data_IF_874050988257
#
_entry.id   IF_874050988257
#
_cell.length_a   1.000
_cell.length_b   1.000
_cell.length_c   1.000
_cell.angle_alpha   90.00
_cell.angle_beta   90.00
_cell.angle_gamma   90.00
#
_symmetry.space_group_name_H-M   'P 1'
#
loop_
_entity.id
_entity.type
_entity.pdbx_description
1 polymer ?
#
# COMPACT_ATOMS: atom_id res chain seq x y z
N UNK A 1 -19.72 -0.03 2.99
CA UNK A 1 -18.74 -1.08 1.95
C UNK A 1 -18.70 -2.27 2.36
N UNK A 2 -19.05 -3.14 1.60
CA UNK A 2 -19.05 -4.92 1.83
C UNK A 2 -17.96 -5.43 1.92
N UNK A 3 -17.33 -6.32 2.46
CA UNK A 3 -16.56 -7.21 2.80
C UNK A 3 -15.65 -7.20 1.60
N UNK A 4 -15.96 -7.58 0.52
CA UNK A 4 -15.67 -8.14 -0.87
C UNK A 4 -14.87 -6.31 -1.40
N UNK A 5 -15.89 -5.67 -1.24
CA UNK A 5 -15.07 -4.37 -1.59
C UNK A 5 -14.06 -4.22 -0.94
N UNK A 6 -13.78 -4.32 0.21
CA UNK A 6 -13.02 -4.13 1.43
C UNK A 6 -11.66 -4.90 0.87
N UNK A 7 -11.84 -6.19 0.48
CA UNK A 7 -10.84 -7.44 0.24
C UNK A 7 -10.28 -6.83 -1.33
N UNK A 8 -11.06 -6.40 -2.09
CA UNK A 8 -10.85 -6.04 -3.50
C UNK A 8 -10.04 -4.50 -3.27
N UNK A 9 -9.89 -3.58 -2.24
CA UNK A 9 -8.85 -2.69 -1.84
C UNK A 9 -8.13 -3.40 -1.49
N UNK A 10 -7.41 -3.99 -0.75
CA UNK A 10 -6.57 -4.16 -0.24
C UNK A 10 -5.73 -5.44 -1.23
N UNK A 11 -6.39 -5.68 -1.95
CA UNK A 11 -5.56 -6.79 -3.30
C UNK A 11 -5.06 -5.34 -3.70
N UNK A 12 -5.79 -4.42 -4.32
CA UNK A 12 -5.22 -3.20 -5.23
C UNK A 12 -4.34 -2.93 -4.56
N UNK A 13 -4.42 -2.01 -3.21
CA UNK A 13 -3.30 -1.62 -2.35
C UNK A 13 -1.80 -1.99 -2.79
N UNK A 14 -2.10 -3.96 -1.97
CA UNK A 14 -0.94 -4.57 -2.06
C UNK A 14 -0.24 -4.56 -4.08
N UNK A 15 -0.84 -4.89 -4.48
CA UNK A 15 -0.33 -4.19 -5.84
C UNK A 15 0.35 -2.90 -6.13
N UNK A 16 -0.27 -1.68 -5.73
CA UNK A 16 0.70 -0.67 -6.02
C UNK A 16 1.74 -0.82 -4.64
N UNK A 17 1.44 -1.49 -3.84
CA UNK A 17 2.77 -1.58 -2.50
C UNK A 17 3.92 -1.97 -3.49
N UNK A 18 3.90 -3.12 -4.19
CA UNK A 18 4.64 -4.15 -4.86
C UNK A 18 5.28 -3.16 -5.97
N UNK A 19 4.31 -2.23 -6.94
CA UNK A 19 5.41 -1.02 -7.87
C UNK A 19 5.97 0.04 -7.23
N UNK A 20 5.18 0.12 -6.09
CA UNK A 20 5.71 1.37 -5.62
C UNK A 20 6.85 1.05 -4.74
N UNK A 21 7.26 -0.12 -4.04
CA UNK A 21 8.87 -0.65 -3.99
C UNK A 21 9.66 -1.05 -4.99
N UNK A 22 9.10 -1.57 -6.17
CA UNK A 22 9.99 -1.02 -7.41
C UNK A 22 10.59 -0.32 -8.22
N UNK A 23 9.84 0.94 -7.91
CA UNK A 23 9.95 2.29 -8.17
C UNK A 23 11.09 2.45 -7.19
N UNK A 24 11.05 2.29 -5.82
CA UNK A 24 11.94 2.76 -4.96
C UNK A 24 13.82 2.17 -5.07
N UNK A 25 13.54 0.85 -5.47
CA UNK A 25 14.58 0.62 -5.42
C UNK A 25 15.26 0.89 -6.97
N UNK A 26 14.38 0.98 -7.94
CA UNK A 26 15.00 2.01 -9.11
C UNK A 26 15.48 3.18 -9.06
N UNK A 27 14.73 4.08 -7.63
CA UNK A 27 15.24 5.59 -7.55
C UNK A 27 16.41 5.46 -6.99
N UNK A 28 16.50 4.29 -5.82
CA UNK A 28 17.78 4.18 -4.90
C UNK A 28 19.25 3.93 -5.72
N UNK A 29 18.52 3.05 -6.90
CA UNK A 29 19.68 2.82 -8.02
C UNK A 29 20.30 3.68 -8.84
N UNK A 30 19.20 5.16 -9.11
CA UNK A 30 19.75 5.81 -10.03
C UNK A 30 20.15 7.62 -8.39
N UNK A 31 20.15 6.71 -7.29
CA UNK A 31 20.50 7.96 -6.20
C UNK A 31 19.76 9.38 -6.54
N UNK A 32 18.34 8.81 -6.74
CA UNK A 32 17.15 10.05 -6.07
C UNK A 32 16.97 9.70 -4.99
N UNK A 33 15.53 10.76 -5.15
CA UNK A 33 15.15 11.25 -3.79
C UNK A 33 14.03 10.50 -3.46
N UNK A 34 14.46 9.48 -2.36
CA UNK A 34 13.38 8.40 -1.61
C UNK A 34 12.62 8.59 -1.04
N UNK A 35 12.79 10.17 -0.12
CA UNK A 35 11.22 10.42 0.90
C UNK A 35 10.25 10.56 0.18
N UNK A 36 9.84 10.73 -0.77
CA UNK A 36 8.24 10.89 -1.14
C UNK A 36 7.67 9.74 -2.10
N UNK A 37 8.50 8.33 -1.97
CA UNK A 37 8.11 7.27 -2.10
C UNK A 37 8.21 6.22 -0.96
N UNK A 38 9.47 6.74 0.44
CA UNK A 38 8.79 6.12 1.39
C UNK A 38 7.59 6.48 1.98
N UNK A 39 7.16 8.17 2.13
CA UNK A 39 5.93 8.36 2.71
C UNK A 39 4.60 7.91 1.81
N UNK A 40 4.88 7.48 0.87
CA UNK A 40 3.47 6.65 -0.03
C UNK A 40 3.21 5.59 0.37
N UNK A 41 4.43 4.73 0.60
CA UNK A 41 4.46 3.06 1.01
C UNK A 41 4.26 3.31 2.46
N UNK A 42 4.59 4.10 3.25
CA UNK A 42 4.22 4.23 4.73
C UNK A 42 2.51 4.73 4.80
N UNK A 43 1.57 5.44 3.70
CA UNK A 43 0.49 6.09 3.68
C UNK A 43 -0.31 4.39 3.33
N UNK A 44 0.28 3.86 2.30
CA UNK A 44 -0.56 2.40 1.78
C UNK A 44 -0.64 1.51 3.08
N UNK A 45 0.07 1.17 3.67
CA UNK A 45 0.40 0.38 5.14
C UNK A 45 -0.85 0.74 5.93
N UNK A 46 -0.44 1.86 6.10
CA UNK A 46 -1.65 2.55 7.08
C UNK A 46 -3.24 2.53 6.25
N UNK A 47 -3.13 2.44 5.40
CA UNK A 47 -4.30 1.96 4.73
C UNK A 47 -4.60 0.70 4.67
N UNK A 48 -3.83 -0.04 4.46
CA UNK A 48 -4.06 -1.59 4.13
C UNK A 48 -4.12 -2.01 5.84
N UNK A 49 -3.96 -1.36 6.89
CA UNK A 49 -4.19 -1.79 8.42
C UNK A 49 -5.32 -1.22 8.96
N UNK A 50 -5.79 -0.26 8.08
CA UNK A 50 -7.24 -0.08 8.41
C UNK A 50 -7.87 -0.64 7.66
N UNK A 51 -8.15 -0.93 6.46
CA UNK A 51 -8.61 -2.01 5.48
C UNK A 51 -8.75 -3.37 6.53
N UNK A 52 -8.11 -3.96 6.60
CA UNK A 52 -8.00 -4.93 7.29
C UNK A 52 -8.60 -5.01 8.49
N UNK A 53 -8.22 -4.03 9.41
CA UNK A 53 -9.53 -4.09 10.84
C UNK A 53 -10.95 -3.55 10.48
N UNK A 54 -11.09 -3.37 9.04
CA UNK A 54 -12.88 -2.87 9.13
C UNK A 54 -13.12 -4.49 8.43
N UNK A 55 -12.24 -5.13 7.68
CA UNK A 55 -12.67 -6.47 7.22
C UNK A 55 -12.57 -7.32 8.85
N UNK A 56 -12.14 -7.58 9.75
CA UNK A 56 -12.23 -8.27 10.56
C UNK A 56 -13.54 -7.73 11.28
N UNK A 57 -13.97 -6.32 12.13
CA UNK A 57 -15.22 -5.63 12.35
C UNK A 57 -15.90 -6.36 11.41
N UNK A 58 -16.08 -6.68 9.94
CA UNK A 58 -17.18 -7.43 9.19
C UNK A 58 -17.60 -9.08 9.30
N UNK A 59 -16.27 -9.59 10.16
CA UNK A 59 -16.24 -11.12 10.18
C UNK A 59 -17.29 -11.30 11.62
#
# INVERSE_FOLDING_TARGET
>A
MNRKEIEYKIEDLKADYVRLQHDLEKLEFVKGNLSPLEKQLGEIEKELSKLNKQLDELE
#
